data_IF_043369042705
#
_entry.id   IF_043369042705
#
_cell.length_a   1.000
_cell.length_b   1.000
_cell.length_c   1.000
_cell.angle_alpha   90.00
_cell.angle_beta   90.00
_cell.angle_gamma   90.00
#
_symmetry.space_group_name_H-M   'P 1'
#
loop_
_entity.id
_entity.type
_entity.pdbx_description
1 polymer ?
#
# COMPACT_ATOMS: atom_id res chain seq x y z
N UNK A 1 -18.16 -11.05 55.75
CA UNK A 1 -17.24 -10.15 54.20
C UNK A 1 -17.31 -10.66 53.27
N UNK A 2 -18.63 -10.03 51.97
CA UNK A 2 -19.02 -10.60 50.91
C UNK A 2 -17.64 -10.44 49.87
N UNK A 3 -17.61 -11.92 49.08
CA UNK A 3 -16.73 -11.51 48.20
C UNK A 3 -16.95 -10.73 46.86
N UNK A 4 -15.61 -9.90 46.46
CA UNK A 4 -15.77 -9.15 45.45
C UNK A 4 -17.05 -9.15 43.95
N UNK A 5 -17.59 -8.73 43.65
CA UNK A 5 -18.46 -9.16 42.96
C UNK A 5 -17.67 -9.39 41.38
N UNK A 6 -18.03 -11.10 41.06
CA UNK A 6 -16.77 -11.32 40.00
C UNK A 6 -17.42 -10.77 38.69
N UNK A 7 -16.08 -10.24 38.02
CA UNK A 7 -16.34 -9.70 36.63
C UNK A 7 -17.12 -10.63 35.57
N UNK A 8 -18.85 -9.65 35.04
CA UNK A 8 -19.38 -10.74 34.40
C UNK A 8 -19.19 -11.00 33.18
N UNK A 9 -18.91 -12.44 32.87
CA UNK A 9 -18.98 -12.94 31.72
C UNK A 9 -19.10 -12.10 30.46
N UNK A 10 -19.78 -10.97 30.37
CA UNK A 10 -20.43 -9.81 29.77
C UNK A 10 -19.74 -8.78 29.70
N UNK A 11 -18.75 -8.48 30.20
CA UNK A 11 -17.51 -7.37 30.57
C UNK A 11 -16.44 -8.43 29.60
N UNK A 12 -15.93 -9.61 29.86
CA UNK A 12 -15.05 -10.49 29.12
C UNK A 12 -15.30 -10.64 27.29
N UNK A 13 -16.75 -10.57 26.96
CA UNK A 13 -16.80 -10.90 25.33
C UNK A 13 -17.14 -9.31 24.68
N UNK A 14 -17.15 -7.91 26.08
CA UNK A 14 -17.26 -7.25 25.11
C UNK A 14 -15.70 -6.31 25.40
N UNK A 15 -15.13 -6.96 25.79
CA UNK A 15 -13.70 -6.18 25.95
C UNK A 15 -13.01 -7.01 24.39
N UNK A 16 -12.73 -8.35 24.62
CA UNK A 16 -12.38 -9.08 23.39
C UNK A 16 -13.35 -8.33 22.05
N UNK A 17 -14.41 -8.21 21.44
CA UNK A 17 -15.17 -7.67 20.82
C UNK A 17 -14.26 -6.11 20.63
N UNK A 18 -14.24 -5.30 21.40
CA UNK A 18 -13.25 -3.95 21.15
C UNK A 18 -12.21 -4.06 20.35
N UNK A 19 -10.94 -5.23 21.20
CA UNK A 19 -10.18 -5.77 20.61
C UNK A 19 -9.84 -6.60 19.35
N UNK A 20 -10.52 -7.11 18.77
CA UNK A 20 -10.58 -7.53 17.84
C UNK A 20 -10.95 -6.64 16.68
N UNK A 21 -12.40 -5.81 16.91
CA UNK A 21 -12.47 -4.48 16.11
C UNK A 21 -11.25 -3.68 16.27
N UNK A 22 -10.76 -3.16 16.64
CA UNK A 22 -9.64 -2.39 16.65
C UNK A 22 -8.47 -3.15 15.93
N UNK A 23 -7.95 -4.48 15.48
CA UNK A 23 -7.03 -4.77 14.82
C UNK A 23 -7.63 -4.83 13.50
N UNK A 24 -8.77 -4.17 12.95
CA UNK A 24 -9.03 -3.83 11.62
C UNK A 24 -8.18 -2.54 11.32
N UNK A 25 -7.68 -1.90 12.05
CA UNK A 25 -7.05 -0.75 11.35
C UNK A 25 -6.61 -0.49 10.16
N UNK A 26 -7.30 0.29 9.26
CA UNK A 26 -7.02 0.85 7.78
C UNK A 26 -6.01 0.96 7.82
N UNK A 27 -4.81 0.03 6.84
CA UNK A 27 -3.18 0.35 6.70
C UNK A 27 -3.63 1.76 5.53
N UNK A 28 -3.17 2.53 6.42
CA UNK A 28 -2.85 3.67 5.54
C UNK A 28 -1.76 3.53 4.91
N UNK A 29 -1.94 3.90 3.30
CA UNK A 29 -0.77 4.00 2.69
C UNK A 29 0.14 5.21 1.79
N UNK A 30 1.34 5.68 2.44
CA UNK A 30 1.63 6.87 1.39
C UNK A 30 1.69 6.49 0.11
N UNK A 31 1.12 7.18 -0.64
CA UNK A 31 1.36 7.04 -2.24
C UNK A 31 1.83 8.43 -2.75
N UNK A 32 2.97 8.59 -4.20
CA UNK A 32 2.82 9.58 -4.68
C UNK A 32 1.56 10.25 -5.43
N UNK A 33 0.87 11.41 -5.52
CA UNK A 33 -0.15 11.82 -6.01
C UNK A 33 0.28 12.75 -7.28
N UNK A 34 -0.08 12.66 -8.39
CA UNK A 34 0.02 13.87 -9.43
C UNK A 34 -0.63 13.11 -10.88
N UNK A 35 -0.91 14.65 -11.82
CA UNK A 35 -1.00 13.91 -13.26
C UNK A 35 0.04 14.75 -14.28
N UNK A 36 0.50 14.33 -15.41
CA UNK A 36 1.14 14.70 -16.51
C UNK A 36 0.33 14.69 -17.66
N UNK A 37 0.19 15.99 -18.41
CA UNK A 37 -0.28 15.57 -20.13
C UNK A 37 0.91 16.39 -20.52
N UNK A 38 1.07 15.91 -21.50
CA UNK A 38 2.02 16.38 -23.07
C UNK A 38 1.60 17.81 -23.20
N UNK A 39 2.59 18.62 -23.36
CA UNK A 39 2.27 19.83 -23.62
C UNK A 39 2.69 20.87 -22.13
N UNK A 40 2.44 19.81 -21.28
CA UNK A 40 2.69 20.54 -19.52
C UNK A 40 3.86 21.02 -19.44
N UNK A 41 4.49 22.21 -18.62
CA UNK A 41 6.36 22.13 -18.88
C UNK A 41 6.37 21.69 -17.31
N UNK A 42 5.34 21.40 -16.40
CA UNK A 42 6.24 20.55 -15.17
C UNK A 42 5.89 18.96 -16.01
N UNK A 43 6.89 18.80 -15.72
CA UNK A 43 7.10 17.11 -15.94
C UNK A 43 7.74 16.37 -15.06
N UNK A 44 7.42 17.23 -13.29
CA UNK A 44 7.84 16.50 -12.28
C UNK A 44 6.83 15.11 -11.84
N UNK A 45 6.12 15.34 -12.66
CA UNK A 45 5.27 13.72 -12.03
C UNK A 45 5.61 12.57 -13.04
N UNK A 46 6.57 13.21 -14.27
CA UNK A 46 6.90 12.03 -14.53
C UNK A 46 8.25 11.54 -14.67
N UNK A 47 9.46 12.59 -13.87
CA UNK A 47 10.81 12.53 -14.18
C UNK A 47 11.21 12.37 -12.27
N UNK A 48 10.40 13.13 -11.59
CA UNK A 48 11.08 13.22 -10.02
C UNK A 48 9.70 13.10 -9.65
N UNK A 49 9.68 11.83 -8.69
CA UNK A 49 8.14 11.52 -8.02
C UNK A 49 8.48 12.33 -6.76
N UNK A 50 9.77 12.04 -6.16
CA UNK A 50 10.04 13.17 -4.66
C UNK A 50 9.77 13.96 -4.61
N UNK A 51 9.69 14.99 -5.74
CA UNK A 51 8.73 16.58 -5.91
C UNK A 51 7.56 16.69 -5.94
N UNK A 52 6.84 15.49 -6.30
CA UNK A 52 5.04 15.65 -6.45
C UNK A 52 4.84 15.49 -4.80
N UNK A 53 3.81 15.29 -4.76
CA UNK A 53 2.74 15.26 -3.57
C UNK A 53 2.32 13.84 -2.74
N UNK A 54 2.62 13.94 -1.67
CA UNK A 54 2.63 12.48 -0.89
C UNK A 54 0.83 12.69 -0.27
N UNK A 55 0.36 11.45 -0.60
CA UNK A 55 -1.23 11.55 0.40
C UNK A 55 -1.04 10.12 1.10
N UNK A 56 -1.61 10.22 2.01
CA UNK A 56 -2.02 9.58 3.19
C UNK A 56 -3.23 8.84 2.62
N UNK A 57 -2.85 7.57 2.24
CA UNK A 57 -4.44 6.95 1.41
C UNK A 57 -5.05 5.84 2.26
N UNK A 58 -6.20 5.97 2.55
CA UNK A 58 -6.87 5.14 2.79
C UNK A 58 -7.21 3.65 2.19
N UNK A 59 -6.55 3.52 0.98
CA UNK A 59 -7.20 2.59 -0.09
C UNK A 59 -5.42 1.72 -0.35
N UNK A 60 -5.99 0.74 -0.58
CA UNK A 60 -4.96 -0.52 -0.84
C UNK A 60 -3.58 -0.77 -1.46
N UNK A 61 -4.00 -0.04 -2.90
CA UNK A 61 -2.72 0.47 -3.85
C UNK A 61 -2.56 1.74 -4.29
N UNK A 62 -0.74 2.13 -4.24
CA UNK A 62 -0.69 2.63 -5.39
C UNK A 62 -0.60 2.50 -6.57
N UNK A 63 -1.04 3.28 -7.48
CA UNK A 63 -0.87 2.98 -9.00
C UNK A 63 -0.27 4.08 -9.99
N UNK A 64 -0.30 3.59 -10.74
CA UNK A 64 0.65 4.43 -11.41
C UNK A 64 0.17 4.11 -13.59
N UNK A 65 -0.32 4.73 -14.00
CA UNK A 65 -0.99 4.92 -15.17
C UNK A 65 0.40 5.79 -16.46
N UNK A 66 0.57 5.32 -17.16
CA UNK A 66 1.39 5.96 -18.45
C UNK A 66 0.74 5.63 -19.81
N UNK A 67 0.36 6.50 -20.10
CA UNK A 67 0.15 6.48 -21.85
C UNK A 67 0.84 7.07 -23.07
N UNK A 68 1.27 6.16 -23.66
CA UNK A 68 2.60 6.17 -24.57
C UNK A 68 1.65 6.40 -26.13
N UNK A 69 2.52 6.97 -27.06
CA UNK A 69 2.01 6.74 -28.33
C UNK A 69 2.45 5.47 -28.89
N UNK A 70 1.83 4.09 -29.68
CA UNK A 70 2.01 3.14 -30.21
C UNK A 70 3.19 3.02 -30.96
N UNK A 71 3.05 4.19 -32.29
CA UNK A 71 3.71 4.49 -33.24
C UNK A 71 5.58 5.21 -32.80
N UNK A 72 5.26 5.81 -31.33
CA UNK A 72 6.69 6.23 -31.23
C UNK A 72 6.76 6.51 -29.63
N UNK A 73 6.98 5.11 -29.17
CA UNK A 73 6.38 4.14 -27.28
C UNK A 73 7.55 5.44 -26.82
N UNK A 74 8.74 5.99 -26.92
CA UNK A 74 8.94 6.75 -25.89
C UNK A 74 8.64 8.67 -25.63
N UNK A 75 7.26 8.43 -26.77
CA UNK A 75 6.71 9.59 -26.67
C UNK A 75 5.04 9.58 -25.70
N UNK A 76 5.68 10.39 -24.37
CA UNK A 76 4.47 9.86 -23.27
C UNK A 76 3.85 10.93 -23.62
N UNK A 77 1.56 10.19 -23.49
CA UNK A 77 1.24 11.20 -23.38
C UNK A 77 0.36 11.44 -22.66
N UNK A 78 0.27 10.88 -21.21
CA UNK A 78 0.14 11.18 -19.98
C UNK A 78 0.96 10.46 -19.21
N UNK A 79 1.05 11.02 -17.86
CA UNK A 79 1.15 9.82 -16.73
C UNK A 79 0.36 10.30 -15.55
N UNK A 80 -0.17 9.38 -14.47
CA UNK A 80 -0.79 9.40 -13.32
C UNK A 80 -0.10 8.67 -12.43
N UNK A 81 -0.10 9.50 -11.06
CA UNK A 81 -0.06 8.42 -10.11
C UNK A 81 -1.38 9.15 -9.29
N UNK A 82 -1.54 7.58 -8.41
CA UNK A 82 -2.83 8.06 -7.39
C UNK A 82 -2.64 6.49 -6.73
N UNK A 83 -3.94 6.44 -6.11
CA UNK A 83 -4.24 5.19 -5.01
C UNK A 83 -5.58 4.58 -5.32
N UNK A 84 -5.67 3.51 -5.60
CA UNK A 84 -7.21 2.73 -5.33
C UNK A 84 -7.00 1.38 -4.62
N UNK A 85 -8.23 1.12 -4.43
CA UNK A 85 -8.39 0.08 -3.41
C UNK A 85 -8.72 -1.06 -4.67
N UNK A 86 -9.13 -0.70 -5.83
CA UNK A 86 -9.16 -2.37 -6.86
C UNK A 86 -8.26 -1.75 -8.39
N UNK A 87 -7.08 -1.74 -8.65
CA UNK A 87 -6.32 -1.35 -9.16
C UNK A 87 -7.24 -2.15 -10.63
N UNK A 88 -6.91 -1.12 -11.67
CA UNK A 88 -7.65 -1.78 -13.11
C UNK A 88 -6.44 -3.04 -13.49
N UNK A 89 -5.39 -3.21 -13.45
CA UNK A 89 -4.54 -4.10 -13.54
C UNK A 89 -3.48 -4.04 -12.61
N UNK A 90 -2.74 -5.37 -11.98
CA UNK A 90 -1.95 -5.00 -10.84
C UNK A 90 -0.42 -4.71 -11.43
N UNK A 91 -0.46 -5.28 -12.80
CA UNK A 91 1.07 -5.20 -14.17
C UNK A 91 0.63 -5.49 -15.30
N UNK A 92 0.80 -4.86 -16.12
CA UNK A 92 0.64 -5.27 -17.66
C UNK A 92 0.25 -3.73 -18.66
N UNK A 93 0.19 -4.19 -19.73
CA UNK A 93 -0.22 -2.85 -20.43
C UNK A 93 -1.52 -3.44 -21.71
N UNK A 94 -2.54 -1.96 -21.80
CA UNK A 94 -3.63 -2.45 -23.09
C UNK A 94 -2.96 -1.38 -24.25
N UNK A 95 -2.92 -2.40 -25.33
CA UNK A 95 -2.50 -1.26 -26.29
C UNK A 95 -3.72 -0.99 -27.25
N UNK A 96 -3.91 -0.15 -27.74
CA UNK A 96 -5.16 0.47 -28.49
C UNK A 96 -4.35 0.69 -30.25
N UNK A 97 -5.04 1.16 -31.28
CA UNK A 97 -4.62 1.89 -32.35
C UNK A 97 -3.62 2.67 -32.56
N UNK A 98 -3.54 3.35 -31.52
CA UNK A 98 -2.69 4.70 -31.24
C UNK A 98 -1.73 4.59 -30.41
N UNK A 99 -2.33 4.03 -29.02
CA UNK A 99 -1.20 4.41 -27.65
C UNK A 99 -1.52 3.49 -27.28
N UNK A 100 -0.52 3.17 -26.18
CA UNK A 100 -0.29 1.89 -25.29
C UNK A 100 -0.50 2.19 -24.01
N UNK A 101 -1.11 1.94 -22.91
CA UNK A 101 -1.52 2.58 -21.68
C UNK A 101 -0.78 1.59 -20.54
N UNK A 102 0.13 1.57 -20.02
CA UNK A 102 0.63 0.81 -18.89
C UNK A 102 0.78 0.76 -17.26
N UNK A 103 -0.21 0.15 -17.09
CA UNK A 103 -0.41 0.29 -15.26
C UNK A 103 0.57 -1.19 -14.83
N UNK A 104 0.42 -0.24 -13.72
CA UNK A 104 1.01 -0.58 -12.52
C UNK A 104 0.27 -0.68 -11.11
N UNK A 105 0.83 -1.11 -9.96
CA UNK A 105 0.27 -1.28 -8.95
C UNK A 105 0.96 -2.32 -7.75
N UNK A 106 0.85 -1.08 -6.71
CA UNK A 106 1.80 -1.91 -5.40
C UNK A 106 1.31 -1.47 -3.92
N UNK A 107 1.48 -2.19 -2.99
CA UNK A 107 1.57 -2.30 -1.67
C UNK A 107 1.91 -1.84 -0.23
N UNK A 108 2.76 -0.73 -0.91
CA UNK A 108 4.09 -0.70 -0.61
C UNK A 108 4.17 1.36 -0.05
N UNK A 109 4.65 1.90 1.11
CA UNK A 109 4.41 3.11 1.34
C UNK A 109 5.35 3.87 -0.30
N UNK A 110 4.83 4.39 -0.53
CA UNK A 110 5.53 5.26 -2.38
C UNK A 110 6.12 4.65 -3.02
N UNK A 111 5.40 2.93 -2.97
CA UNK A 111 6.00 2.49 -4.19
C UNK A 111 5.71 2.71 -5.63
N UNK A 112 5.23 3.38 -5.84
CA UNK A 112 4.51 4.00 -7.02
C UNK A 112 5.51 5.28 -7.81
N UNK A 113 6.95 5.29 -6.72
CA UNK A 113 7.98 6.30 -7.43
C UNK A 113 8.30 6.26 -8.70
N UNK A 114 7.87 5.32 -9.44
CA UNK A 114 8.98 4.97 -11.11
C UNK A 114 7.84 6.12 -11.66
N UNK A 115 8.70 5.53 -13.15
CA UNK A 115 8.23 6.50 -14.39
C UNK A 115 7.17 5.46 -15.20
N UNK A 116 6.67 4.70 -14.56
CA UNK A 116 5.49 3.27 -15.25
C UNK A 116 6.25 2.18 -16.61
N UNK A 117 7.40 1.89 -16.34
CA UNK A 117 7.66 1.07 -17.06
C UNK A 117 8.77 0.46 -15.56
N UNK A 118 8.30 -1.07 -15.89
CA UNK A 118 8.20 -1.26 -15.19
C UNK A 118 9.46 -3.22 -15.76
N UNK A 119 10.57 -3.02 -15.74
CA UNK A 119 11.28 -4.91 -15.78
C UNK A 119 11.27 -5.29 -14.55
N UNK A 120 11.03 -6.48 -14.48
CA UNK A 120 11.02 -7.47 -13.54
C UNK A 120 12.63 -7.89 -13.40
N UNK A 121 13.65 -6.90 -12.43
CA UNK A 121 14.72 -6.70 -12.04
C UNK A 121 15.14 -7.51 -10.35
N UNK A 122 15.22 -9.16 -9.86
CA UNK A 122 15.12 -9.46 -8.93
C UNK A 122 17.04 -9.65 -8.74
N UNK A 123 17.26 -7.82 -8.53
CA UNK A 123 18.67 -7.79 -7.88
C UNK A 123 18.40 -6.25 -7.63
N UNK A 124 18.88 -6.25 -6.43
CA UNK A 124 18.98 -4.78 -5.17
C UNK A 124 20.37 -4.35 -6.16
N UNK A 125 20.25 -3.11 -6.34
CA UNK A 125 21.60 -1.87 -6.17
C UNK A 125 21.06 -0.36 -6.17
N UNK A 126 21.12 0.53 -5.32
CA UNK A 126 20.88 1.94 -5.59
C UNK A 126 22.22 2.46 -6.30
N UNK A 127 21.81 3.09 -7.06
CA UNK A 127 22.37 3.62 -8.02
C UNK A 127 21.84 4.23 -9.82
N UNK A 128 21.62 5.36 -10.06
CA UNK A 128 21.74 5.61 -11.65
C UNK A 128 21.94 4.77 -12.63
N UNK A 129 20.92 4.80 -13.58
CA UNK A 129 20.56 4.83 -14.93
C UNK A 129 20.50 3.36 -15.90
N UNK A 130 18.87 4.06 -15.85
CA UNK A 130 18.02 3.40 -16.86
C UNK A 130 17.12 2.63 -16.52
N UNK A 131 16.07 3.25 -16.33
CA UNK A 131 14.49 2.82 -15.94
C UNK A 131 14.14 1.67 -15.39
N UNK A 132 14.53 1.01 -14.40
CA UNK A 132 14.39 -0.08 -13.62
C UNK A 132 13.87 0.46 -11.83
N UNK A 133 12.48 0.48 -12.29
CA UNK A 133 11.37 0.55 -10.86
C UNK A 133 10.93 -0.69 -10.38
N UNK A 134 11.77 -0.93 -9.06
CA UNK A 134 12.05 -2.06 -8.20
C UNK A 134 10.67 -2.16 -7.18
N UNK A 135 9.42 -2.35 -8.27
CA UNK A 135 8.38 -2.21 -6.99
C UNK A 135 8.88 -4.04 -6.08
N UNK A 136 9.24 -3.27 -4.93
CA UNK A 136 9.35 -4.10 -3.57
C UNK A 136 8.22 -5.33 -4.11
N UNK A 137 8.79 -6.47 -3.85
CA UNK A 137 7.34 -7.34 -3.31
C UNK A 137 6.71 -7.53 -2.45
N UNK A 138 5.28 -7.13 -2.34
CA UNK A 138 4.75 -7.65 -1.16
C UNK A 138 5.29 -8.05 0.21
N UNK A 139 6.02 -7.45 1.02
CA UNK A 139 6.59 -9.05 2.08
C UNK A 139 5.47 -9.96 2.88
N UNK A 140 5.16 -10.60 2.97
CA UNK A 140 4.21 -11.80 3.35
C UNK A 140 4.02 -11.24 4.53
N UNK A 141 2.40 -10.69 4.67
CA UNK A 141 2.02 -10.53 6.12
C UNK A 141 2.76 -9.78 7.27
N UNK A 142 2.91 -8.35 7.54
CA UNK A 142 2.71 -8.09 8.82
C UNK A 142 2.52 -9.37 9.88
N UNK A 143 3.40 -10.56 10.43
CA UNK A 143 3.04 -10.71 11.60
C UNK A 143 2.55 -10.26 13.19
N UNK A 144 1.52 -10.20 13.43
CA UNK A 144 0.80 -9.33 14.38
C UNK A 144 1.61 -9.34 15.37
N UNK A 145 2.69 -9.46 15.92
CA UNK A 145 3.54 -9.64 17.07
C UNK A 145 2.81 -9.15 18.19
N UNK A 146 1.05 -10.18 18.71
CA UNK A 146 0.56 -9.97 19.97
C UNK A 146 1.62 -9.16 20.91
N UNK A 147 1.11 -8.47 21.19
CA UNK A 147 1.93 -7.97 22.29
C UNK A 147 1.94 -8.87 23.60
N UNK A 148 3.10 -9.22 23.90
CA UNK A 148 3.53 -10.43 25.11
C UNK A 148 2.54 -9.72 26.66
N UNK A 149 1.89 -9.02 26.62
CA UNK A 149 1.05 -8.56 27.64
C UNK A 149 -0.67 -9.63 27.29
N UNK A 150 -0.60 -9.99 25.98
CA UNK A 150 -2.05 -11.08 26.03
C UNK A 150 -1.91 -12.17 26.70
N UNK A 151 -0.75 -12.83 26.68
CA UNK A 151 -0.56 -14.13 27.00
C UNK A 151 -0.96 -13.69 28.32
N UNK A 152 -0.03 -13.22 29.08
CA UNK A 152 -0.03 -12.49 30.51
C UNK A 152 -1.55 -12.02 31.08
N UNK A 153 -2.46 -11.60 30.56
CA UNK A 153 -3.74 -11.45 30.87
C UNK A 153 -4.80 -12.31 30.97
N UNK A 154 -4.23 -13.40 29.78
CA UNK A 154 -5.11 -14.53 29.82
C UNK A 154 -4.81 -15.42 30.84
N UNK A 155 -3.07 -15.68 31.55
CA UNK A 155 -2.85 -16.35 32.05
C UNK A 155 -3.08 -16.07 33.85
N UNK A 156 -3.19 -14.58 34.01
CA UNK A 156 -3.85 -14.23 35.17
C UNK A 156 -5.39 -14.09 35.35
N UNK A 157 -6.03 -14.28 34.03
CA UNK A 157 -7.69 -14.44 34.01
C UNK A 157 -8.01 -16.15 34.37
N UNK A 158 -7.12 -17.01 33.72
CA UNK A 158 -7.26 -18.42 33.98
C UNK A 158 -6.71 -18.68 35.62
N UNK A 159 -6.36 -18.13 36.72
CA UNK A 159 -5.34 -18.53 37.74
C UNK A 159 -6.55 -17.72 38.48
N UNK A 160 -7.13 -16.73 38.02
CA UNK A 160 -8.54 -15.90 39.07
C UNK A 160 -10.04 -16.93 38.78
N UNK A 161 -9.79 -18.21 38.24
CA UNK A 161 -10.89 -18.91 37.93
C UNK A 161 -10.57 -20.37 38.86
N UNK A 162 -9.64 -20.49 39.37
CA UNK A 162 -9.58 -21.61 40.35
C UNK A 162 -10.27 -21.23 41.69
N UNK A 163 -11.09 -21.99 41.77
CA UNK A 163 -11.28 -21.84 43.86
C UNK A 163 -10.60 -22.33 44.35
#
# INVERSE_FOLDING_TARGET
MNPPHGLSKSVLFTVLGVVLMSAAFSHALDCYVCTYLDGYSDNSCLKNASAVTVLNCTKKYCVTMRVEMRRNSSKVMSFQRDCQDKPLMQYGNKPDETFRTYFTSCQQDRCNGHDGRIRNSTNGSWGSAIHNAIIPGKGSGQVVALSPCLPLLLTIMALCQFP
#
